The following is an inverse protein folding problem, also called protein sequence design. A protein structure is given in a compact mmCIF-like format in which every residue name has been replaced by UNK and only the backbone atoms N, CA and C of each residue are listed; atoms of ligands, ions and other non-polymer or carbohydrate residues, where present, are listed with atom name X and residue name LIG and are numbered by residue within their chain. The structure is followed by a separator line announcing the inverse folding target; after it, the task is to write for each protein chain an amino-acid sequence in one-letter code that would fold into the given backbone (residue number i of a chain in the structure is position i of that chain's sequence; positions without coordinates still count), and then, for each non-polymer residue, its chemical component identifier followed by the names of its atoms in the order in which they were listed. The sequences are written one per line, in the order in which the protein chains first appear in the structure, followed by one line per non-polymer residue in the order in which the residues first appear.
data_IF_636047623461
#
_entry.id   IF_636047623461
#
_cell.length_a   1.000
_cell.length_b   1.000
_cell.length_c   1.000
_cell.angle_alpha   90.00
_cell.angle_beta   90.00
_cell.angle_gamma   90.00
#
_symmetry.space_group_name_H-M   'P 1'
#
loop_
_entity.id
_entity.type
_entity.pdbx_description
1 polymer ?
#
# COMPACT_ATOMS: atom_id res chain seq x y z
N UNK A 1 27.94 21.78 7.00
CA UNK A 1 26.30 22.49 6.17
C UNK A 1 25.96 20.80 5.53
N UNK A 2 24.58 20.62 5.89
CA UNK A 2 23.99 19.21 5.55
C UNK A 2 24.13 19.36 3.72
N UNK A 3 24.43 18.15 3.40
CA UNK A 3 24.58 17.97 2.16
C UNK A 3 23.46 18.43 0.91
N UNK A 4 23.67 18.57 0.11
CA UNK A 4 22.30 19.34 -0.88
C UNK A 4 21.71 17.40 -1.33
N UNK A 5 20.40 17.50 -1.46
CA UNK A 5 19.97 16.49 -2.42
C UNK A 5 20.71 15.90 -3.69
N UNK A 6 20.93 17.68 -4.35
CA UNK A 6 21.61 17.39 -5.78
C UNK A 6 23.12 16.61 -5.98
N UNK A 7 23.71 17.01 -4.65
CA UNK A 7 25.43 16.48 -4.78
C UNK A 7 25.48 14.97 -4.27
N UNK A 8 24.59 14.61 -3.36
CA UNK A 8 23.66 13.68 -2.92
C UNK A 8 23.45 12.45 -3.93
N UNK A 9 22.65 13.20 -4.64
CA UNK A 9 22.02 11.76 -6.05
C UNK A 9 23.16 11.98 -7.51
N UNK A 10 23.45 13.32 -7.45
CA UNK A 10 25.05 13.05 -8.62
C UNK A 10 26.00 12.34 -8.04
N UNK A 11 26.17 12.31 -6.31
CA UNK A 11 27.43 11.04 -6.00
C UNK A 11 26.98 9.72 -6.20
N UNK A 12 25.45 9.59 -6.34
CA UNK A 12 25.19 8.12 -6.08
C UNK A 12 25.01 7.64 -7.48
N UNK A 13 24.30 8.18 -8.55
CA UNK A 13 24.26 7.70 -9.64
C UNK A 13 25.34 8.11 -10.76
N UNK A 14 26.33 8.97 -10.46
CA UNK A 14 28.06 9.66 -11.04
C UNK A 14 27.80 10.04 -12.31
N UNK A 15 26.41 11.22 -12.38
CA UNK A 15 25.90 12.08 -13.01
C UNK A 15 25.73 13.23 -12.37
N UNK A 16 25.99 14.43 -13.49
CA UNK A 16 25.81 15.81 -12.87
C UNK A 16 24.54 16.21 -13.37
N UNK A 17 23.63 16.75 -11.72
CA UNK A 17 22.46 17.30 -11.43
C UNK A 17 22.28 18.43 -12.21
N UNK A 18 21.13 18.84 -12.97
CA UNK A 18 21.17 19.87 -14.09
C UNK A 18 19.66 20.65 -13.31
N UNK A 19 18.76 19.99 -12.68
CA UNK A 19 17.69 20.39 -11.59
C UNK A 19 16.94 19.71 -11.15
N UNK A 20 16.43 20.01 -10.02
CA UNK A 20 15.65 19.49 -8.69
C UNK A 20 13.95 20.27 -8.83
N UNK A 21 13.07 19.08 -8.88
CA UNK A 21 11.55 20.18 -8.58
C UNK A 21 10.96 18.84 -7.46
N UNK A 22 10.42 19.78 -6.58
CA UNK A 22 9.73 19.19 -5.69
C UNK A 22 8.57 18.70 -5.87
N UNK A 23 8.13 16.70 -5.69
CA UNK A 23 7.29 16.64 -6.00
C UNK A 23 6.17 16.26 -5.11
N UNK A 24 4.91 16.62 -5.20
CA UNK A 24 3.51 16.44 -4.08
C UNK A 24 3.41 14.82 -3.93
N UNK A 25 3.34 14.06 -2.80
CA UNK A 25 3.11 13.13 -2.40
C UNK A 25 3.63 12.31 -1.25
N UNK A 26 4.95 12.93 -0.73
CA UNK A 26 5.56 13.00 0.36
C UNK A 26 5.02 12.98 1.66
N UNK A 27 3.68 12.22 2.95
CA UNK A 27 3.04 12.59 3.40
C UNK A 27 4.71 12.46 5.00
N UNK A 28 5.27 12.03 4.95
CA UNK A 28 6.47 11.62 5.76
C UNK A 28 8.14 12.12 5.33
N UNK A 29 8.65 12.12 3.84
CA UNK A 29 9.75 12.20 3.46
C UNK A 29 9.65 13.54 2.45
N UNK A 30 10.39 13.67 1.75
CA UNK A 30 10.89 14.72 0.62
C UNK A 30 10.90 13.98 -0.45
N UNK A 31 9.95 14.36 -1.86
CA UNK A 31 10.50 13.58 -2.92
C UNK A 31 10.98 14.41 -3.80
N UNK A 32 11.58 14.18 -4.67
CA UNK A 32 12.35 15.26 -5.70
C UNK A 32 12.31 14.50 -6.95
N UNK A 33 11.67 15.05 -7.85
CA UNK A 33 12.28 14.87 -9.45
C UNK A 33 13.24 15.32 -9.50
N UNK A 34 14.46 14.31 -9.77
CA UNK A 34 16.12 15.39 -10.17
C UNK A 34 16.16 15.23 -11.56
N UNK A 35 16.69 16.38 -12.51
CA UNK A 35 17.34 16.09 -13.93
C UNK A 35 18.31 16.00 -14.22
N UNK A 36 18.78 15.04 -14.65
CA UNK A 36 20.35 15.15 -14.81
C UNK A 36 20.86 15.18 -16.05
N UNK A 37 22.27 15.04 -16.52
CA UNK A 37 23.15 16.47 -17.19
C UNK A 37 23.18 15.46 -18.58
N UNK A 38 22.40 14.34 -18.58
CA UNK A 38 22.68 13.15 -19.63
C UNK A 38 21.33 13.45 -19.99
N UNK A 39 20.31 13.94 -19.34
CA UNK A 39 18.84 14.38 -20.43
C UNK A 39 17.71 13.31 -19.65
N UNK A 40 18.37 12.39 -18.69
CA UNK A 40 17.62 11.65 -18.12
C UNK A 40 16.88 12.11 -16.14
N UNK A 41 16.11 11.68 -16.21
CA UNK A 41 14.93 11.95 -14.31
C UNK A 41 15.22 10.74 -13.65
N UNK A 42 15.58 11.13 -12.35
CA UNK A 42 15.12 10.25 -11.79
C UNK A 42 14.26 10.69 -10.47
N UNK A 43 13.47 9.86 -9.57
CA UNK A 43 13.30 10.21 -8.44
C UNK A 43 14.16 9.89 -7.04
N UNK A 44 14.32 11.10 -6.36
CA UNK A 44 15.05 10.67 -4.99
C UNK A 44 14.10 11.52 -4.11
N UNK A 45 14.07 10.25 -2.71
CA UNK A 45 13.84 10.09 -1.38
C UNK A 45 14.72 10.12 -0.59
N UNK A 46 13.94 11.07 0.60
CA UNK A 46 14.36 11.37 1.62
C UNK A 46 13.85 11.28 2.90
N UNK A 47 14.13 10.72 4.02
CA UNK A 47 12.97 10.83 5.00
C UNK A 47 13.81 9.94 6.16
N UNK A 48 12.84 10.00 7.65
CA UNK A 48 13.20 9.82 8.65
C UNK A 48 12.69 7.53 8.68
N UNK A 49 12.32 7.44 8.22
CA UNK A 49 11.67 6.18 7.75
C UNK A 49 13.19 5.45 7.14
N UNK A 50 12.95 3.96 6.98
CA UNK A 50 13.74 3.04 6.38
C UNK A 50 13.48 2.71 5.48
N UNK A 51 14.59 3.67 4.70
CA UNK A 51 14.33 3.33 2.82
C UNK A 51 14.61 2.06 2.49
N UNK A 52 15.34 1.46 3.21
CA UNK A 52 15.59 -0.28 2.65
C UNK A 52 14.41 -1.10 2.61
N UNK A 53 13.77 -0.58 3.84
CA UNK A 53 12.41 -1.40 3.40
C UNK A 53 11.46 -1.00 1.86
N UNK A 54 11.62 -0.06 1.64
CA UNK A 54 10.90 0.23 0.69
C UNK A 54 11.61 -0.65 -0.66
N UNK A 55 12.61 -0.13 -0.56
CA UNK A 55 13.75 -0.56 -1.61
C UNK A 55 13.44 -2.45 -1.70
N UNK A 56 13.31 -2.66 -0.69
CA UNK A 56 12.84 -4.38 -0.56
C UNK A 56 11.65 -4.78 -1.23
N UNK A 57 10.98 -3.72 -0.71
CA UNK A 57 9.32 -4.39 -1.56
C UNK A 57 9.61 -4.01 -2.42
N UNK A 58 9.65 -2.90 -3.31
CA UNK A 58 10.06 -2.92 -4.77
C UNK A 58 10.74 -3.53 -5.53
N UNK A 59 11.68 -4.33 -4.94
CA UNK A 59 12.50 -5.64 -5.57
C UNK A 59 12.32 -6.88 -5.10
N UNK A 60 11.14 -7.26 -4.47
CA UNK A 60 10.30 -8.41 -4.50
C UNK A 60 9.32 -8.12 -5.28
N UNK A 61 8.38 -7.26 -5.34
CA UNK A 61 7.77 -7.24 -6.32
C UNK A 61 8.23 -7.76 -7.90
N UNK A 62 9.59 -6.52 -8.12
CA UNK A 62 9.56 -6.76 -9.34
C UNK A 62 10.45 -8.14 -9.93
N UNK A 63 10.90 -8.69 -9.20
CA UNK A 63 11.11 -9.95 -9.27
C UNK A 63 10.40 -11.39 -9.09
N UNK A 64 9.35 -11.67 -8.25
CA UNK A 64 8.30 -12.39 -7.87
C UNK A 64 6.68 -12.33 -9.17
N UNK A 65 7.01 -10.76 -9.53
CA UNK A 65 6.19 -10.48 -10.25
C UNK A 65 6.27 -9.51 -11.63
N UNK A 66 5.17 -9.40 -12.98
CA UNK A 66 5.09 -8.79 -13.63
C UNK A 66 4.20 -7.26 -13.14
N UNK A 67 4.12 -6.69 -12.19
CA UNK A 67 3.47 -5.62 -11.80
C UNK A 67 4.52 -4.08 -12.35
N UNK A 68 4.22 -3.34 -12.73
CA UNK A 68 5.16 -2.22 -13.30
C UNK A 68 5.42 -1.67 -12.35
N UNK A 69 6.65 -1.50 -11.14
CA UNK A 69 7.11 -0.79 -10.29
C UNK A 69 8.33 0.01 -10.80
N UNK A 70 8.82 1.49 -10.20
CA UNK A 70 9.82 1.94 -10.29
C UNK A 70 11.53 1.11 -10.18
N UNK A 71 12.35 0.94 -11.26
CA UNK A 71 13.58 0.41 -10.40
C UNK A 71 14.38 1.25 -9.20
N UNK A 72 14.95 0.81 -8.89
CA UNK A 72 15.62 0.78 -7.80
C UNK A 72 17.36 1.43 -8.41
N UNK A 73 17.56 2.33 -8.40
CA UNK A 73 18.88 2.96 -8.80
C UNK A 73 20.15 2.88 -7.57
N UNK A 74 19.52 3.03 -6.54
CA UNK A 74 20.56 3.47 -5.18
C UNK A 74 19.94 3.26 -3.99
N UNK A 75 20.38 2.92 -2.83
CA UNK A 75 19.37 2.98 -1.65
C UNK A 75 20.92 3.24 -0.49
N UNK A 76 20.80 3.93 0.34
CA UNK A 76 21.59 4.09 1.67
C UNK A 76 20.06 4.25 2.89
N UNK A 77 21.18 4.81 3.84
CA UNK A 77 20.04 5.29 5.31
C UNK A 77 19.31 6.53 5.08
N UNK A 78 19.76 7.03 3.95
CA UNK A 78 19.17 8.59 4.20
C UNK A 78 18.64 9.06 2.70
N UNK A 79 18.89 8.48 1.54
CA UNK A 79 18.80 8.35 0.12
C UNK A 79 18.17 7.02 -0.71
N UNK A 80 16.89 7.23 -1.21
CA UNK A 80 16.80 6.24 -2.25
C UNK A 80 16.65 6.75 -3.78
N UNK A 81 17.06 6.62 -4.43
CA UNK A 81 17.25 6.70 -5.77
C UNK A 81 16.46 6.04 -6.61
N UNK A 82 15.25 6.40 -7.29
CA UNK A 82 14.25 5.27 -8.01
C UNK A 82 14.40 6.26 -9.68
N UNK A 83 13.50 5.24 -10.51
CA UNK A 83 13.18 4.95 -11.64
C UNK A 83 12.38 6.69 -11.90
N UNK A 84 12.46 7.50 -12.75
CA UNK A 84 11.13 8.86 -13.03
C UNK A 84 10.05 8.28 -13.80
N UNK A 85 9.45 7.24 -13.52
CA UNK A 85 8.31 7.42 -14.16
C UNK A 85 6.82 8.22 -14.70
N UNK A 86 7.12 8.34 -15.89
CA UNK A 86 6.23 9.64 -16.49
C UNK A 86 4.78 8.81 -16.05
N UNK A 87 3.95 9.86 -15.66
CA UNK A 87 2.47 9.53 -15.56
C UNK A 87 1.70 10.12 -15.05
N UNK A 88 -0.04 10.19 -14.92
CA UNK A 88 -0.71 10.95 -13.86
C UNK A 88 -1.68 10.40 -13.46
N UNK A 89 -1.75 10.53 -11.90
CA UNK A 89 -3.37 10.27 -11.37
C UNK A 89 -4.32 10.03 -12.23
N UNK A 90 -4.66 10.33 -13.01
CA UNK A 90 -5.80 10.44 -13.52
C UNK A 90 -6.44 9.11 -14.14
N UNK A 91 -6.97 8.15 -13.92
CA UNK A 91 -7.18 6.98 -14.10
C UNK A 91 -8.35 6.48 -14.72
N UNK A 92 -9.29 6.88 -16.09
CA UNK A 92 -9.80 6.83 -16.91
C UNK A 92 -10.19 5.12 -17.03
N UNK A 93 -11.26 4.80 -17.54
CA UNK A 93 -11.43 3.77 -17.64
C UNK A 93 -10.64 2.63 -18.03
N UNK A 94 -9.84 2.87 -19.20
CA UNK A 94 -8.68 2.03 -19.85
C UNK A 94 -7.77 1.73 -18.91
N UNK A 95 -7.10 2.56 -18.40
CA UNK A 95 -6.48 2.46 -17.32
C UNK A 95 -6.80 1.54 -15.97
N UNK A 96 -8.06 1.98 -15.67
CA UNK A 96 -8.58 0.97 -14.40
C UNK A 96 -8.80 -0.41 -14.53
N UNK A 97 -9.29 -0.63 -16.34
CA UNK A 97 -9.17 -2.06 -16.66
C UNK A 97 -7.43 -2.56 -16.88
N UNK A 98 -6.84 -1.85 -17.31
CA UNK A 98 -5.25 -2.23 -16.80
C UNK A 98 -4.83 -2.57 -15.54
N UNK A 99 -5.24 -1.64 -14.95
CA UNK A 99 -4.77 -2.04 -13.19
C UNK A 99 -5.44 -3.51 -12.82
N UNK A 100 -6.48 -3.69 -13.01
CA UNK A 100 -7.34 -5.09 -12.70
C UNK A 100 -6.14 -6.02 -13.97
N UNK A 101 -5.84 -5.83 -14.46
CA UNK A 101 -5.38 -6.96 -15.71
C UNK A 101 -3.69 -7.04 -14.92
N UNK A 102 -3.16 -6.26 -13.98
CA UNK A 102 -1.97 -6.38 -13.24
C UNK A 102 -2.11 -6.67 -11.91
N UNK A 103 -3.18 -6.37 -11.53
CA UNK A 103 -3.39 -6.76 -9.88
C UNK A 103 -4.09 -8.12 -9.89
N UNK A 104 -4.50 -8.74 -10.77
CA UNK A 104 -5.29 -9.96 -11.10
C UNK A 104 -3.99 -11.03 -11.10
N UNK A 105 -3.00 -10.62 -12.01
CA UNK A 105 -1.78 -11.26 -12.28
C UNK A 105 -0.90 -11.20 -10.93
N UNK A 106 -0.68 -10.07 -10.32
CA UNK A 106 0.22 -9.95 -9.52
C UNK A 106 -0.42 -11.13 -7.79
N UNK A 107 -2.03 -11.01 -8.36
CA UNK A 107 -2.51 -11.97 -6.80
C UNK A 107 -2.79 -13.63 -7.32
N UNK A 108 -2.25 -14.06 -8.06
CA UNK A 108 -1.81 -15.04 -8.41
C UNK A 108 -0.33 -15.74 -8.35
N UNK A 109 0.13 -14.64 -7.33
CA UNK A 109 1.72 -15.00 -6.97
C UNK A 109 1.85 -15.14 -5.72
N UNK A 110 1.79 -16.54 -5.91
CA UNK A 110 1.80 -17.54 -4.22
C UNK A 110 2.64 -17.53 -3.35
N UNK A 111 2.42 -17.91 -1.84
CA UNK A 111 3.33 -18.16 -0.96
C UNK A 111 2.93 -19.43 -0.11
N UNK A 112 3.89 -19.91 0.58
CA UNK A 112 2.54 -21.36 1.42
C UNK A 112 2.48 -20.61 2.66
N UNK A 113 2.66 -19.61 3.32
CA UNK A 113 2.24 -18.72 4.24
C UNK A 113 1.98 -17.10 3.90
N UNK A 114 0.88 -16.46 5.18
CA UNK A 114 0.48 -15.06 5.21
C UNK A 114 1.80 -14.80 5.78
N UNK A 115 2.21 -13.47 5.10
CA UNK A 115 3.16 -12.97 6.28
C UNK A 115 4.16 -12.44 5.00
N UNK A 116 5.39 -12.22 5.51
CA UNK A 116 6.43 -11.54 4.35
C UNK A 116 7.90 -12.37 4.92
N UNK A 117 8.91 -12.33 4.30
CA UNK A 117 10.33 -12.44 4.65
C UNK A 117 10.65 -11.43 5.85
N UNK A 118 10.32 -10.41 5.81
CA UNK A 118 10.90 -9.48 7.35
C UNK A 118 9.22 -8.20 7.07
N UNK A 119 9.06 -7.42 8.44
CA UNK A 119 8.16 -6.23 8.31
C UNK A 119 8.53 -5.32 7.64
N UNK A 120 7.52 -4.80 7.00
CA UNK A 120 7.07 -3.95 5.92
C UNK A 120 6.74 -2.54 6.35
N UNK A 121 6.10 -1.16 5.74
CA UNK A 121 5.95 -0.01 6.05
C UNK A 121 4.46 0.65 5.16
N UNK A 122 3.32 0.83 5.63
CA UNK A 122 2.59 1.64 5.35
C UNK A 122 2.65 2.95 5.85
N UNK A 123 3.03 3.90 4.70
CA UNK A 123 3.47 5.38 5.04
C UNK A 123 4.58 5.39 6.37
N UNK A 124 4.61 5.39 7.60
CA UNK A 124 5.62 5.43 8.65
C UNK A 124 5.28 4.46 9.14
N UNK A 125 4.35 3.56 9.65
CA UNK A 125 3.65 2.46 10.25
C UNK A 125 4.19 1.01 10.27
N UNK A 126 5.15 0.71 10.33
CA UNK A 126 5.63 -0.58 10.70
C UNK A 126 4.27 -1.27 10.42
N UNK A 127 4.31 -2.64 9.50
CA UNK A 127 3.30 -3.72 9.24
C UNK A 127 4.27 -4.73 9.82
N UNK A 128 4.21 -5.20 11.16
CA UNK A 128 4.40 -6.64 11.02
C UNK A 128 3.79 -8.10 10.51
N UNK A 129 5.11 -9.11 9.49
CA UNK A 129 4.90 -9.67 8.29
C UNK A 129 5.68 -11.07 8.96
N UNK A 130 4.92 -11.83 10.31
CA UNK A 130 5.52 -12.94 10.55
C UNK A 130 4.63 -14.27 10.18
N UNK A 131 5.64 -15.43 9.48
CA UNK A 131 4.92 -16.50 8.70
C UNK A 131 3.65 -16.83 9.67
N UNK A 132 2.42 -16.58 9.09
CA UNK A 132 1.77 -17.71 9.94
C UNK A 132 0.42 -18.17 8.87
N UNK A 133 -0.10 -19.49 8.92
CA UNK A 133 -0.54 -20.29 8.19
C UNK A 133 -2.48 -19.97 8.06
N UNK A 134 -2.85 -19.26 8.98
CA UNK A 134 -4.30 -18.49 9.31
C UNK A 134 -4.05 -17.18 8.79
N UNK A 135 -4.88 -17.16 7.74
CA UNK A 135 -5.21 -15.49 7.39
C UNK A 135 -6.08 -14.53 8.43
N UNK A 136 -7.12 -15.34 8.86
CA UNK A 136 -7.47 -14.60 10.29
C UNK A 136 -6.99 -14.25 11.19
N UNK A 137 -6.31 -15.37 11.71
CA UNK A 137 -5.72 -14.86 12.63
C UNK A 137 -4.50 -14.02 12.72
N UNK A 138 -3.65 -13.87 11.06
CA UNK A 138 -2.93 -13.11 10.37
C UNK A 138 -3.26 -11.85 10.76
N UNK A 139 -4.66 -11.27 10.19
CA UNK A 139 -5.62 -9.93 9.83
C UNK A 139 -5.63 -9.73 11.48
N UNK A 140 -6.12 -10.53 12.42
CA UNK A 140 -6.75 -10.44 13.60
C UNK A 140 -5.06 -9.46 14.25
N UNK A 141 -4.19 -10.36 14.74
CA UNK A 141 -3.15 -10.29 15.34
C UNK A 141 -2.47 -8.54 14.60
N UNK A 142 -1.96 -9.18 13.29
CA UNK A 142 -0.71 -8.22 12.95
C UNK A 142 -1.37 -6.70 12.27
N UNK A 143 -2.55 -6.60 11.92
CA UNK A 143 -3.04 -6.08 11.02
C UNK A 143 -4.03 -5.09 12.43
N UNK A 144 -5.47 -5.43 12.75
CA UNK A 144 -6.80 -4.97 13.52
C UNK A 144 -5.80 -4.62 14.66
N UNK A 145 -5.43 -5.90 15.59
CA UNK A 145 -5.09 -5.56 16.91
C UNK A 145 -3.43 -4.33 16.73
N UNK A 146 -2.51 -4.66 16.00
CA UNK A 146 -1.41 -3.87 16.00
C UNK A 146 -1.83 -2.16 15.78
N UNK A 147 -2.40 -2.10 14.57
CA UNK A 147 -3.07 -0.29 13.99
C UNK A 147 -3.45 -0.34 15.57
N UNK A 148 -4.83 -1.01 16.13
CA UNK A 148 -5.38 -0.47 17.41
C UNK A 148 -4.72 0.12 18.40
N UNK A 149 -3.60 -0.57 18.85
CA UNK A 149 -2.62 -0.89 19.69
C UNK A 149 -2.05 0.80 19.24
N UNK A 150 -1.49 0.80 18.44
CA UNK A 150 -0.59 2.21 17.94
C UNK A 150 -1.59 3.39 17.96
N UNK A 151 -2.83 2.97 17.39
CA UNK A 151 -4.03 4.49 17.67
C UNK A 151 -4.49 4.68 18.58
N UNK A 152 -4.53 3.85 20.05
CA UNK A 152 -5.06 3.70 21.27
C UNK A 152 -3.52 4.50 22.31
N UNK A 153 -2.15 4.06 21.69
CA UNK A 153 -1.18 4.24 22.49
C UNK A 153 -0.89 6.29 21.77
N UNK A 154 -1.23 6.34 20.79
CA UNK A 154 -0.90 7.78 20.10
C UNK A 154 -2.22 8.89 20.95
N UNK A 155 -3.65 8.34 21.50
CA UNK A 155 -4.50 8.79 21.85
C UNK A 155 -5.56 9.00 20.75
N UNK A 156 -5.28 8.72 19.48
CA UNK A 156 -6.22 9.01 18.47
C UNK A 156 -7.42 8.10 18.48
N UNK A 157 -7.24 7.15 18.94
CA UNK A 157 -8.36 6.39 19.04
C UNK A 157 -8.74 6.06 20.52
N UNK A 158 -10.52 6.01 20.63
CA UNK A 158 -10.93 5.86 21.95
C UNK A 158 -11.04 4.44 22.94
N UNK A 159 -10.65 4.54 23.95
CA UNK A 159 -10.79 3.07 24.66
C UNK A 159 -12.75 2.44 24.37
N UNK A 160 -13.84 2.39 23.77
CA UNK A 160 -14.61 2.56 23.72
C UNK A 160 -14.82 1.77 21.77
N UNK A 161 -14.35 2.45 20.98
CA UNK A 161 -14.06 2.30 19.92
C UNK A 161 -13.07 0.51 19.78
N UNK A 162 -11.79 0.69 20.84
CA UNK A 162 -11.21 -0.24 20.72
C UNK A 162 -11.71 -1.30 21.34
N UNK A 163 -12.57 -1.55 22.28
CA UNK A 163 -13.66 -2.32 23.10
C UNK A 163 -14.66 -3.22 21.55
N UNK A 164 -14.93 -2.25 20.75
CA UNK A 164 -16.21 -2.60 20.05
C UNK A 164 -14.74 -3.41 19.25
N UNK A 165 -13.78 -2.71 18.48
CA UNK A 165 -12.75 -4.08 17.42
C UNK A 165 -12.59 -5.24 18.28
N UNK A 166 -11.91 -5.12 19.37
CA UNK A 166 -11.90 -6.41 20.11
C UNK A 166 -13.14 -7.10 20.03
N UNK A 167 -13.98 -7.04 20.31
CA UNK A 167 -15.52 -7.73 20.24
C UNK A 167 -15.79 -8.32 18.99
N UNK A 168 -15.31 -7.52 17.54
CA UNK A 168 -15.48 -7.76 16.30
C UNK A 168 -13.95 -8.33 16.33
N UNK A 169 -13.19 -8.26 16.48
CA UNK A 169 -11.69 -9.48 16.38
C UNK A 169 -12.02 -10.92 16.46
N UNK A 170 -12.76 -10.82 17.77
CA UNK A 170 -12.94 -12.53 18.26
C UNK A 170 -14.21 -12.95 17.81
N UNK A 171 -14.69 -12.43 16.89
CA UNK A 171 -15.91 -12.91 15.91
C UNK A 171 -15.62 -12.98 14.34
N UNK A 172 -14.17 -12.17 14.03
CA UNK A 172 -13.54 -12.66 12.79
C UNK A 172 -13.94 -13.68 12.00
N UNK A 173 -13.73 -15.21 12.69
CA UNK A 173 -14.19 -16.48 12.08
C UNK A 173 -15.76 -16.96 11.14
N UNK A 174 -17.01 -15.54 11.45
CA UNK A 174 -17.96 -15.51 11.10
C UNK A 174 -18.10 -14.26 10.29
N UNK A 175 -17.16 -13.68 10.14
CA UNK A 175 -17.45 -12.36 9.30
C UNK A 175 -16.55 -12.39 7.62
N UNK A 176 -15.21 -13.54 8.10
CA UNK A 176 -14.10 -13.50 7.06
C UNK A 176 -14.13 -15.13 6.61
N UNK A 177 -13.54 -15.68 5.46
CA UNK A 177 -12.86 -16.96 5.41
C UNK A 177 -11.80 -16.95 5.06
N UNK A 178 -11.39 -18.31 5.36
CA UNK A 178 -9.88 -18.55 5.26
C UNK A 178 -9.63 -18.58 3.74
N UNK A 179 -9.48 -17.85 2.94
CA UNK A 179 -8.82 -18.06 1.33
C UNK A 179 -7.91 -19.22 1.01
N UNK A 180 -8.29 -20.23 -0.17
CA UNK A 180 -7.37 -21.19 -0.27
C UNK A 180 -5.93 -21.22 -0.25
N UNK A 181 -5.19 -20.15 -0.63
CA UNK A 181 -3.77 -19.50 -0.42
C UNK A 181 -3.63 -18.04 -0.01
N UNK A 182 -2.35 -17.38 0.34
CA UNK A 182 -2.00 -16.58 0.48
C UNK A 182 -1.85 -16.10 -0.97
N UNK A 183 -1.29 -14.89 -1.50
CA UNK A 183 -1.42 -13.85 -2.60
C UNK A 183 -0.90 -12.43 -2.33
N UNK A 184 0.45 -12.16 -2.58
CA UNK A 184 1.12 -11.44 -3.15
C UNK A 184 0.38 -10.11 -3.54
N UNK A 185 0.27 -9.24 -2.75
CA UNK A 185 -0.44 -7.70 -3.03
C UNK A 185 0.54 -6.58 -2.88
N UNK A 186 0.18 -5.63 -3.33
CA UNK A 186 1.14 -4.30 -3.44
C UNK A 186 0.88 -3.70 -2.36
N UNK A 187 -0.16 -3.28 -1.60
CA UNK A 187 -0.89 -3.62 -0.30
C UNK A 187 -1.11 -1.89 0.10
N UNK A 188 -0.68 -0.70 -0.85
CA UNK A 188 -1.13 0.45 -0.72
C UNK A 188 -1.98 1.34 -1.93
N UNK A 189 -2.48 0.33 -2.76
CA UNK A 189 -3.04 0.73 -4.17
C UNK A 189 -3.87 1.79 -3.46
N UNK A 190 -3.65 2.87 -3.96
CA UNK A 190 -4.85 4.08 -4.31
C UNK A 190 -4.51 5.51 -5.13
N UNK A 191 -5.43 6.64 -5.49
CA UNK A 191 -5.21 7.25 -6.52
C UNK A 191 -3.70 7.48 -6.87
N UNK A 192 -3.13 7.90 -6.14
CA UNK A 192 -1.88 8.68 -5.71
C UNK A 192 -0.55 8.29 -5.83
N UNK A 193 -1.22 6.22 -5.77
CA UNK A 193 0.52 5.85 -5.43
C UNK A 193 0.27 4.75 -7.17
N UNK A 194 -0.81 5.45 -7.99
CA UNK A 194 -0.53 4.47 -9.19
C UNK A 194 -0.51 5.72 -10.32
N UNK A 195 0.53 5.52 -11.46
CA UNK A 195 1.02 6.24 -12.68
C UNK A 195 -0.01 5.86 -13.71
N UNK A 196 -0.74 6.53 -14.46
CA UNK A 196 -1.24 5.97 -15.68
C UNK A 196 -1.03 6.97 -16.96
N UNK A 197 -0.85 6.57 -18.22
CA UNK A 197 -0.84 7.22 -19.22
C UNK A 197 -1.22 6.88 -20.36
N UNK A 198 -2.28 7.32 -21.15
CA UNK A 198 -2.63 7.08 -22.74
C UNK A 198 -3.54 5.89 -22.63
N UNK A 199 -4.32 5.44 -20.63
CA UNK A 199 -5.20 4.36 -20.49
C UNK A 199 -4.01 3.13 -20.03
N UNK A 200 -2.73 3.20 -19.96
CA UNK A 200 -1.94 1.78 -19.31
C UNK A 200 -1.56 2.41 -18.03
N UNK A 201 -1.48 1.49 -17.27
CA UNK A 201 -0.84 1.56 -15.95
C UNK A 201 0.97 1.75 -16.46
N UNK A 202 1.50 2.87 -16.09
CA UNK A 202 3.05 2.97 -16.02
C UNK A 202 3.50 2.88 -14.98
N UNK A 203 3.07 2.60 -13.41
CA UNK A 203 3.80 2.67 -12.07
C UNK A 203 2.70 1.90 -11.26
N UNK A 204 2.82 1.35 -10.41
CA UNK A 204 2.66 1.28 -8.84
C UNK A 204 3.74 1.77 -7.76
N UNK A 205 3.13 2.77 -6.97
CA UNK A 205 4.36 3.55 -6.03
C UNK A 205 3.96 2.90 -4.91
N UNK A 206 4.66 3.16 -4.03
CA UNK A 206 5.17 3.32 -2.25
C UNK A 206 4.33 2.38 -1.85
N UNK A 207 4.88 1.17 -2.23
CA UNK A 207 4.24 -0.31 -1.46
C UNK A 207 4.30 -0.87 0.06
N UNK A 208 3.14 -1.73 -0.23
CA UNK A 208 2.98 -1.86 1.48
C UNK A 208 2.77 -3.41 1.22
N UNK A 209 3.72 -3.53 0.70
CA UNK A 209 3.51 -5.57 0.28
C UNK A 209 3.95 -7.06 1.28
N UNK A 210 2.63 -7.25 1.29
CA UNK A 210 2.89 -9.42 1.80
C UNK A 210 2.46 -10.15 1.10
N UNK A 211 2.24 -11.54 1.49
CA UNK A 211 1.46 -12.55 1.12
C UNK A 211 0.10 -12.37 2.05
N UNK A 212 -1.02 -12.36 1.34
CA UNK A 212 -2.28 -11.56 2.19
C UNK A 212 -3.43 -12.54 1.45
N UNK A 213 -4.63 -11.99 1.99
CA UNK A 213 -5.45 -12.28 1.06
C UNK A 213 -6.08 -11.03 0.40
N UNK A 214 -6.11 -11.17 -0.69
CA UNK A 214 -6.65 -10.42 -2.08
C UNK A 214 -7.42 -9.07 -1.45
N UNK A 215 -8.58 -9.19 -0.81
CA UNK A 215 -9.89 -9.21 -0.63
C UNK A 215 -9.51 -7.87 0.04
N UNK A 216 -8.07 -8.09 0.67
CA UNK A 216 -8.05 -6.70 1.31
C UNK A 216 -7.37 -5.50 0.40
N UNK A 217 -6.65 -5.76 -0.47
CA UNK A 217 -6.39 -4.95 -1.52
C UNK A 217 -7.99 -4.37 -2.22
N UNK A 218 -8.65 -4.98 -2.38
CA UNK A 218 -9.37 -4.71 -3.08
C UNK A 218 -10.50 -4.10 -2.21
N UNK A 219 -11.04 -3.82 -1.03
CA UNK A 219 -11.44 -3.18 -0.01
C UNK A 219 -10.78 -2.00 0.20
N UNK A 220 -9.81 -1.91 -0.13
CA UNK A 220 -9.16 -0.67 -0.07
C UNK A 220 -9.19 0.51 -1.27
N UNK A 221 -9.09 -0.59 -2.40
CA UNK A 221 -9.57 0.45 -3.63
C UNK A 221 -10.81 0.37 -3.63
N UNK A 222 -11.76 0.10 -3.36
CA UNK A 222 -13.09 0.22 -3.05
C UNK A 222 -13.53 1.26 -2.10
N UNK A 223 -12.81 1.48 -0.95
CA UNK A 223 -12.56 2.42 -0.03
C UNK A 223 -12.35 3.60 -0.88
N UNK A 224 -11.10 3.90 -1.13
CA UNK A 224 -10.40 5.16 -1.83
C UNK A 224 -11.39 5.21 -3.09
N UNK A 225 -11.82 4.78 -4.09
CA UNK A 225 -12.67 4.57 -4.74
C UNK A 225 -11.86 5.28 -6.63
N UNK A 226 -10.91 4.67 -6.39
CA UNK A 226 -9.22 4.78 -6.86
C UNK A 226 -9.83 4.53 -8.72
N UNK A 227 -10.26 3.72 -8.81
CA UNK A 227 -10.59 2.70 -10.56
C UNK A 227 -12.06 2.85 -10.60
N UNK A 228 -12.87 2.55 -9.65
CA UNK A 228 -14.70 2.95 -10.12
C UNK A 228 -15.12 1.26 -10.51
N UNK A 229 -16.18 0.88 -10.97
CA UNK A 229 -16.66 0.19 -11.78
C UNK A 229 -15.70 -0.95 -12.60
N UNK A 230 -15.47 -0.39 -13.45
CA UNK A 230 -14.54 -0.64 -14.47
C UNK A 230 -13.65 -1.78 -14.45
N UNK A 231 -12.92 -1.16 -13.21
CA UNK A 231 -11.84 -2.22 -12.28
C UNK A 231 -12.68 -3.42 -11.82
N UNK A 232 -13.29 -3.43 -11.07
CA UNK A 232 -14.24 -4.64 -10.42
C UNK A 232 -14.93 -5.48 -11.55
N UNK A 233 -14.86 -4.98 -12.24
CA UNK A 233 -15.58 -5.69 -13.40
C UNK A 233 -14.69 -6.65 -14.35
N UNK A 234 -13.56 -6.16 -14.59
CA UNK A 234 -12.68 -6.61 -14.92
C UNK A 234 -11.29 -7.51 -14.00
N UNK A 235 -11.20 -7.22 -13.12
CA UNK A 235 -10.79 -7.96 -12.02
C UNK A 235 -11.68 -9.27 -11.87
N UNK A 236 -12.90 -9.09 -11.60
CA UNK A 236 -13.92 -10.48 -11.79
C UNK A 236 -13.78 -11.00 -12.94
N UNK A 237 -13.60 -10.60 -13.77
CA UNK A 237 -13.07 -11.39 -15.42
C UNK A 237 -12.36 -12.19 -15.44
N UNK A 238 -11.18 -11.89 -14.66
CA UNK A 238 -9.89 -12.44 -14.44
C UNK A 238 -9.65 -13.52 -12.96
N UNK A 239 -9.92 -12.74 -11.92
CA UNK A 239 -9.53 -13.76 -10.99
C UNK A 239 -10.85 -14.15 -10.16
N UNK A 240 -11.85 -13.26 -10.48
CA UNK A 240 -13.32 -13.44 -9.25
C UNK A 240 -13.51 -12.71 -8.35
N UNK A 241 -14.37 -12.21 -8.04
CA UNK A 241 -14.53 -12.00 -6.61
C UNK A 241 -15.68 -12.55 -6.13
N UNK A 242 -15.51 -13.42 -4.59
CA UNK A 242 -16.24 -13.90 -4.01
C UNK A 242 -17.62 -13.10 -3.49
N UNK A 243 -18.64 -14.13 -3.65
CA UNK A 243 -20.40 -13.30 -3.21
C UNK A 243 -19.93 -13.05 -1.87
N UNK A 244 -20.29 -11.85 -1.30
CA UNK A 244 -20.52 -11.37 -0.19
C UNK A 244 -19.43 -10.36 0.20
N UNK A 245 -18.46 -10.52 -0.43
CA UNK A 245 -17.31 -9.62 -0.73
C UNK A 245 -17.75 -7.52 -0.65
N UNK A 246 -18.87 -7.32 -1.35
CA UNK A 246 -19.36 -6.15 -1.89
C UNK A 246 -20.46 -5.68 -0.26
N UNK A 247 -20.91 -6.90 0.06
CA UNK A 247 -22.31 -6.75 0.86
C UNK A 247 -21.32 -6.23 2.33
N UNK A 248 -20.18 -7.31 3.01
CA UNK A 248 -20.40 -7.24 4.07
C UNK A 248 -18.55 -7.19 4.28
N UNK A 249 -17.29 -8.39 3.80
CA UNK A 249 -16.02 -8.28 3.47
C UNK A 249 -15.55 -7.44 3.33
N UNK A 250 -15.96 -6.35 2.26
CA UNK A 250 -14.93 -5.14 2.34
C UNK A 250 -14.64 -4.63 3.60
N UNK A 251 -15.81 -4.26 3.96
CA UNK A 251 -16.18 -3.43 5.19
C UNK A 251 -15.42 -3.66 6.39
N UNK A 252 -15.42 -5.40 6.64
CA UNK A 252 -14.17 -5.87 7.51
C UNK A 252 -12.70 -5.62 7.22
N UNK A 253 -12.53 -5.98 5.71
CA UNK A 253 -11.29 -5.63 5.43
C UNK A 253 -10.39 -3.86 5.35
N UNK A 254 -11.56 -2.82 5.38
CA UNK A 254 -11.71 -1.39 5.42
C UNK A 254 -10.87 -1.08 6.57
N UNK A 255 -11.05 -1.74 7.94
CA UNK A 255 -10.78 -1.21 9.21
C UNK A 255 -9.77 -1.38 9.46
N UNK A 256 -8.59 -2.24 8.64
CA UNK A 256 -6.99 -1.87 8.50
C UNK A 256 -6.47 -0.45 8.16
N UNK A 257 -7.08 0.04 7.05
CA UNK A 257 -6.39 1.11 6.34
C UNK A 257 -6.91 2.19 7.30
N UNK A 258 -8.19 1.94 7.70
CA UNK A 258 -8.78 3.11 8.47
C UNK A 258 -8.34 3.60 9.63
N UNK A 259 -7.76 2.31 10.72
CA UNK A 259 -7.18 2.25 11.84
C UNK A 259 -5.59 2.84 11.57
N UNK A 260 -4.78 2.69 10.57
CA UNK A 260 -3.72 3.40 10.02
C UNK A 260 -3.65 4.90 9.70
N UNK A 261 -5.06 4.82 9.76
CA UNK A 261 -5.55 6.59 9.10
C UNK A 261 -5.82 7.49 10.59
N UNK A 262 -6.52 6.52 11.39
CA UNK A 262 -6.63 7.09 12.87
C UNK A 262 -5.63 7.21 13.28
N UNK A 263 -4.56 6.14 13.15
CA UNK A 263 -3.07 6.57 13.90
C UNK A 263 -2.31 7.83 13.30
N UNK A 264 -2.23 8.21 11.84
CA UNK A 264 -1.40 8.47 11.23
C UNK A 264 -2.17 10.51 11.33
N UNK A 265 -3.17 10.56 11.00
CA UNK A 265 -4.41 11.60 10.91
C UNK A 265 -5.40 12.13 11.69
N UNK A 266 -5.60 11.21 12.91
CA UNK A 266 -6.92 11.25 13.73
C UNK A 266 -7.98 12.00 13.08
N UNK A 267 -8.68 13.13 13.80
CA UNK A 267 -9.38 13.74 12.77
C UNK A 267 -11.01 13.52 12.59
N UNK A 268 -10.86 13.16 11.54
CA UNK A 268 -12.29 12.57 10.33
C UNK A 268 -12.73 11.14 10.80
N UNK A 269 -11.15 10.60 10.77
CA UNK A 269 -11.00 8.74 10.70
C UNK A 269 -11.86 8.18 11.98
N UNK A 270 -11.52 9.22 13.10
CA UNK A 270 -12.49 7.87 14.14
C UNK A 270 -13.58 7.72 13.92
N UNK A 271 -14.26 8.93 13.40
CA UNK A 271 -16.03 8.59 12.82
C UNK A 271 -16.38 7.75 12.07
N UNK A 272 -15.35 8.08 11.22
CA UNK A 272 -15.74 6.83 9.82
C UNK A 272 -15.58 5.48 10.68
N UNK A 273 -14.40 5.30 11.09
CA UNK A 273 -14.13 3.87 12.20
C UNK A 273 -15.20 3.14 12.30
N UNK A 274 -16.12 3.83 13.14
CA UNK A 274 -17.44 3.98 14.00
C UNK A 274 -18.59 3.55 13.21
N UNK A 275 -18.90 4.47 12.60
CA UNK A 275 -19.55 4.08 11.08
C UNK A 275 -19.88 2.92 10.16
N UNK A 276 -17.93 2.19 10.17
CA UNK A 276 -17.70 1.14 9.59
C UNK A 276 -18.18 -0.27 10.59
N UNK A 277 -18.09 0.41 11.76
CA UNK A 277 -17.84 -1.30 13.10
C UNK A 277 -19.79 -0.65 12.78
N UNK A 278 -20.31 0.02 13.24
CA UNK A 278 -21.88 0.25 13.11
C UNK A 278 -22.49 -0.50 12.22
N UNK A 279 -22.32 -0.56 11.01
CA UNK A 279 -22.50 -1.43 9.33
C UNK A 279 -22.35 -2.82 9.77
N UNK A 280 -21.20 -3.45 10.67
CA UNK A 280 -20.78 -4.35 10.92
C UNK A 280 -21.80 -5.00 11.88
N UNK A 281 -22.14 -4.06 12.70
CA UNK A 281 -23.03 -4.54 13.54
C UNK A 281 -22.24 -4.56 15.20
N UNK A 282 -20.93 -3.54 15.04
CA UNK A 282 -20.24 -3.24 16.48
C UNK A 282 -20.36 -2.27 16.95
#
# INVERSE_FOLDING_TARGET
MAESIADAVARAIGTDVVGTAALEGGQIGSVHRVDLADGSSVVAKTGETPLEVETFMLEALASESELPVPEVYHTDSDLLVLEYVPGTTDHGPAAARDAADHLARLHNVGAEAFGFERDTLTGPVRQPNPWTDSWIAFYRDQRLAHAAELALESGSLSPSLAERLETLSSELEDLLSEPAAPALIHGDVWTTNVLSRDGEVTAFLDPATYYAHPEIELAYIDWTGTFGEEFFERYRERRGIEAGFFERRRHVYRLYPLLVHVHLFGGRYPGRLEATLERLGY
#
